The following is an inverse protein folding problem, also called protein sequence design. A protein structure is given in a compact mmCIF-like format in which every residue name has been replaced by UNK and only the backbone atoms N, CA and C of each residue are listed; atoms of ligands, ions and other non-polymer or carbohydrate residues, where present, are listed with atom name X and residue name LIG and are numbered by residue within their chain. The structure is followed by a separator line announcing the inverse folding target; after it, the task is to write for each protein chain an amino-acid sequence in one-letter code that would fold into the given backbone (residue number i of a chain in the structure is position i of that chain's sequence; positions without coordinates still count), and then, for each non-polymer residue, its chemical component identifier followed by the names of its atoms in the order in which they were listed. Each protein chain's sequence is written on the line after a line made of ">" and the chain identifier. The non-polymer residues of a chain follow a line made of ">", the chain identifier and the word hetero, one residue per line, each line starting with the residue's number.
data_IF_842923833763
#
_entry.id   IF_842923833763
#
_cell.length_a   1.000
_cell.length_b   1.000
_cell.length_c   1.000
_cell.angle_alpha   90.00
_cell.angle_beta   90.00
_cell.angle_gamma   90.00
#
_symmetry.space_group_name_H-M   'P 1'
#
loop_
_entity.id
_entity.type
_entity.pdbx_description
1 polymer ?
#
# COMPACT_ATOMS: atom_id res chain seq x y z
N UNK A 1 16.84 -18.05 3.31
CA UNK A 1 16.65 -19.21 2.27
C UNK A 1 17.22 -18.49 0.71
N UNK A 2 17.12 -19.74 0.00
CA UNK A 2 17.34 -19.53 -1.73
C UNK A 2 16.06 -18.14 -1.92
N UNK A 3 15.16 -18.60 -1.95
CA UNK A 3 13.77 -17.72 -2.07
C UNK A 3 14.48 -15.92 -1.89
N UNK A 4 14.90 -15.61 -0.59
CA UNK A 4 15.11 -14.44 -0.45
C UNK A 4 16.05 -14.08 -1.09
N UNK A 5 17.60 -14.93 -1.41
CA UNK A 5 18.44 -14.26 -2.64
C UNK A 5 17.99 -13.99 -3.79
N UNK A 6 17.19 -14.85 -4.05
CA UNK A 6 16.50 -14.42 -5.83
C UNK A 6 15.95 -13.57 -5.67
N UNK A 7 14.88 -13.01 -4.59
CA UNK A 7 13.61 -12.07 -4.42
C UNK A 7 14.94 -10.50 -4.69
N UNK A 8 15.86 -10.79 -3.73
CA UNK A 8 16.82 -8.94 -3.67
C UNK A 8 17.99 -9.29 -4.91
N UNK A 9 18.29 -10.41 -5.76
CA UNK A 9 18.82 -10.46 -6.93
C UNK A 9 18.17 -9.76 -7.88
N UNK A 10 16.06 -9.78 -7.70
CA UNK A 10 15.68 -9.15 -8.86
C UNK A 10 15.07 -7.68 -8.60
N UNK A 11 15.21 -7.32 -7.45
CA UNK A 11 14.82 -5.83 -6.75
C UNK A 11 16.25 -5.01 -6.60
N UNK A 12 17.29 -5.58 -6.52
CA UNK A 12 18.11 -4.73 -6.34
C UNK A 12 18.89 -3.97 -7.99
N UNK A 13 18.84 -4.53 -9.26
CA UNK A 13 18.98 -3.97 -10.07
C UNK A 13 18.13 -3.15 -10.72
N UNK A 14 16.86 -3.29 -10.17
CA UNK A 14 16.06 -1.91 -10.74
C UNK A 14 15.84 -0.61 -9.91
N UNK A 15 16.20 -1.13 -8.75
CA UNK A 15 16.27 -0.02 -7.63
C UNK A 15 18.01 0.48 -7.78
N UNK A 16 18.99 0.11 -8.35
CA UNK A 16 19.98 0.63 -8.54
C UNK A 16 19.87 1.74 -10.05
N UNK A 17 19.17 0.78 -10.84
CA UNK A 17 18.65 1.77 -12.29
C UNK A 17 17.46 2.50 -12.17
N UNK A 18 17.07 2.52 -11.28
CA UNK A 18 15.99 3.49 -10.78
C UNK A 18 16.81 4.71 -10.45
N UNK A 19 17.54 4.90 -9.11
CA UNK A 19 18.48 5.91 -8.40
C UNK A 19 19.23 6.26 -9.20
N UNK A 20 19.96 5.70 -10.35
CA UNK A 20 21.38 6.30 -11.15
C UNK A 20 20.27 6.87 -12.35
N UNK A 21 19.16 6.61 -12.84
CA UNK A 21 18.33 7.62 -13.87
C UNK A 21 17.75 8.42 -13.27
N UNK A 22 17.22 7.95 -11.77
CA UNK A 22 16.51 9.51 -10.67
C UNK A 22 18.02 10.46 -10.75
N UNK A 23 19.24 10.41 -10.44
CA UNK A 23 20.26 10.97 -10.08
C UNK A 23 21.03 11.90 -11.67
N UNK A 24 20.58 11.26 -12.45
CA UNK A 24 21.03 11.69 -13.77
C UNK A 24 20.10 12.60 -14.23
N UNK A 25 18.25 12.50 -13.94
CA UNK A 25 17.50 13.39 -14.65
C UNK A 25 17.28 14.32 -13.72
N UNK A 26 17.90 14.56 -12.82
CA UNK A 26 17.22 15.74 -11.64
C UNK A 26 18.42 16.56 -11.63
N UNK A 27 17.75 17.80 -11.99
CA UNK A 27 18.19 19.33 -11.50
C UNK A 27 17.95 19.87 -9.92
N UNK A 28 19.43 19.82 -9.39
CA UNK A 28 19.69 19.55 -7.67
C UNK A 28 19.48 21.59 -7.87
N UNK A 29 19.53 22.32 -8.82
CA UNK A 29 19.58 23.08 -8.74
C UNK A 29 18.08 24.39 -7.69
N UNK A 30 17.03 23.62 -8.43
CA UNK A 30 15.78 23.12 -7.84
C UNK A 30 15.59 23.01 -6.13
N UNK A 31 16.38 22.19 -5.43
CA UNK A 31 16.27 21.91 -4.31
C UNK A 31 16.86 23.39 -3.35
N UNK A 32 17.43 24.18 -4.45
CA UNK A 32 17.89 25.89 -3.67
C UNK A 32 17.19 26.82 -3.80
N UNK A 33 16.54 26.77 -5.05
CA UNK A 33 15.51 27.76 -5.68
C UNK A 33 13.97 27.55 -4.68
N UNK A 34 13.90 26.27 -5.04
CA UNK A 34 12.35 25.94 -4.58
C UNK A 34 12.37 25.08 -3.19
N UNK A 35 13.27 25.51 -2.29
CA UNK A 35 13.07 24.53 -1.02
C UNK A 35 12.21 24.25 -0.12
N UNK A 36 11.45 25.81 0.23
CA UNK A 36 10.46 25.74 0.65
C UNK A 36 9.24 24.85 -0.08
N UNK A 37 8.87 24.95 -1.32
CA UNK A 37 7.95 24.71 -2.04
C UNK A 37 7.92 22.42 -1.77
N UNK A 38 9.45 22.32 -1.93
CA UNK A 38 9.76 20.70 -1.77
C UNK A 38 9.19 20.61 -0.58
N UNK A 39 9.66 21.62 0.78
CA UNK A 39 9.20 21.17 2.33
C UNK A 39 7.39 20.83 2.37
N UNK A 40 6.55 21.82 1.47
CA UNK A 40 5.47 21.26 1.47
C UNK A 40 5.02 20.08 1.14
N UNK A 41 5.64 19.79 -0.59
CA UNK A 41 5.04 18.66 -1.07
C UNK A 41 5.57 17.70 0.03
N UNK A 42 7.12 17.38 0.64
CA UNK A 42 7.54 16.40 1.39
C UNK A 42 6.34 16.18 2.53
N UNK A 43 5.72 17.11 3.15
CA UNK A 43 4.97 17.28 4.41
C UNK A 43 3.88 16.34 3.60
N UNK A 44 2.92 16.99 2.76
CA UNK A 44 1.66 16.26 2.09
C UNK A 44 2.19 15.10 1.41
N UNK A 45 3.08 14.37 0.81
CA UNK A 45 3.37 13.28 0.81
C UNK A 45 3.34 12.63 1.73
N UNK A 46 4.03 13.11 3.06
CA UNK A 46 4.15 12.17 4.37
C UNK A 46 2.83 11.65 4.73
N UNK A 47 1.80 13.25 4.68
CA UNK A 47 0.91 13.21 5.76
C UNK A 47 0.00 11.99 5.16
N UNK A 48 -0.06 12.01 3.46
CA UNK A 48 -1.09 11.10 2.43
C UNK A 48 -0.22 9.31 2.85
N UNK A 49 1.04 9.54 3.32
CA UNK A 49 1.35 8.32 3.56
C UNK A 49 1.00 7.98 5.18
N UNK A 50 0.78 8.63 6.19
CA UNK A 50 0.29 8.68 7.27
C UNK A 50 -1.45 7.77 7.56
N UNK A 51 -2.33 8.82 5.64
CA UNK A 51 -3.54 8.85 5.93
C UNK A 51 -4.05 7.56 5.12
N UNK A 52 -2.79 6.56 5.20
CA UNK A 52 -3.45 5.49 4.29
C UNK A 52 -4.85 4.76 4.88
N UNK A 53 -5.38 4.17 3.50
CA UNK A 53 -6.81 3.25 3.82
C UNK A 53 -6.38 1.86 3.07
N UNK A 54 -6.97 0.94 3.85
CA UNK A 54 -6.93 -0.13 3.62
C UNK A 54 -7.90 -1.11 2.61
N UNK A 55 -8.30 -1.64 2.47
CA UNK A 55 -9.50 -2.80 1.77
C UNK A 55 -9.02 -4.19 1.86
N UNK A 56 -9.51 -4.92 3.17
CA UNK A 56 -9.54 -6.35 2.94
C UNK A 56 -10.58 -7.11 2.21
N UNK A 57 -9.29 -7.48 1.01
CA UNK A 57 -10.39 -8.87 0.14
C UNK A 57 -9.99 -10.23 0.99
N UNK A 58 -11.27 -10.54 0.90
CA UNK A 58 -11.06 -12.06 0.88
C UNK A 58 -10.44 -13.18 -0.32
N UNK A 59 -9.49 -13.89 -0.07
CA UNK A 59 -8.92 -14.96 -1.27
C UNK A 59 -10.07 -16.18 -1.11
N UNK A 60 -10.31 -16.75 0.24
CA UNK A 60 -10.48 -18.07 0.05
C UNK A 60 -11.17 -17.97 1.76
N UNK A 61 -12.57 -18.64 2.02
CA UNK A 61 -12.39 -18.90 3.26
C UNK A 61 -11.59 -18.84 4.47
N UNK A 62 -11.77 -17.94 4.94
CA UNK A 62 -11.04 -17.20 6.26
C UNK A 62 -9.60 -16.93 5.65
N UNK A 63 -9.16 -16.96 4.81
CA UNK A 63 -8.18 -16.04 4.21
C UNK A 63 -8.15 -14.66 3.30
N UNK A 64 -7.43 -13.51 4.04
CA UNK A 64 -7.53 -12.53 3.46
C UNK A 64 -6.33 -12.09 3.56
N UNK A 65 -6.65 -10.79 2.56
CA UNK A 65 -5.27 -9.91 2.24
C UNK A 65 -5.95 -8.65 2.46
N UNK A 66 -4.45 -7.72 2.75
CA UNK A 66 -5.32 -6.19 2.60
C UNK A 66 -4.24 -5.75 1.70
N UNK A 67 -5.29 -4.64 0.61
CA UNK A 67 -5.04 -4.42 -0.17
C UNK A 67 -4.85 -2.66 0.16
N UNK A 68 -3.49 -2.17 0.70
CA UNK A 68 -3.91 -0.30 0.92
C UNK A 68 -3.53 -0.02 -0.25
N UNK A 69 -4.50 1.76 -0.11
CA UNK A 69 -4.71 2.71 -0.52
C UNK A 69 -3.90 3.58 -0.30
N UNK A 70 -3.32 4.51 -0.70
CA UNK A 70 -2.38 5.71 -0.13
C UNK A 70 -3.13 6.96 -1.59
N UNK A 71 -2.74 8.25 -1.27
CA UNK A 71 -3.17 8.84 -1.97
C UNK A 71 -1.71 9.74 -1.91
N UNK A 72 -0.60 9.13 -1.57
CA UNK A 72 0.95 9.43 -1.83
C UNK A 72 1.03 9.32 -3.25
N UNK A 73 1.08 8.46 -3.83
CA UNK A 73 1.73 8.12 -4.90
C UNK A 73 0.74 9.18 -6.09
N UNK A 74 -0.33 9.73 -5.80
CA UNK A 74 -0.91 11.44 -6.38
C UNK A 74 -0.05 12.27 -5.82
N UNK A 75 -0.14 12.23 -4.79
CA UNK A 75 0.98 13.45 -4.07
C UNK A 75 2.57 13.23 -5.13
N UNK A 76 3.13 12.48 -5.00
CA UNK A 76 4.08 12.01 -5.83
C UNK A 76 3.90 12.81 -7.14
N UNK A 77 3.10 12.26 -7.96
CA UNK A 77 2.96 12.86 -9.13
C UNK A 77 2.56 14.18 -9.55
N UNK A 78 1.88 14.66 -8.58
CA UNK A 78 1.74 16.24 -8.39
C UNK A 78 2.83 16.93 -8.28
N UNK A 79 3.92 16.42 -7.48
CA UNK A 79 5.26 17.10 -7.38
C UNK A 79 5.76 16.92 -8.41
N UNK A 80 6.12 15.55 -9.57
CA UNK A 80 6.53 15.49 -10.23
C UNK A 80 5.93 16.27 -11.79
N UNK A 81 4.49 16.24 -11.67
CA UNK A 81 4.41 17.25 -12.83
C UNK A 81 5.00 19.04 -12.79
N UNK A 82 4.81 19.15 -11.43
CA UNK A 82 5.68 20.59 -11.12
C UNK A 82 6.78 20.50 -11.08
N UNK A 83 7.60 20.19 -10.98
CA UNK A 83 9.35 20.13 -10.67
C UNK A 83 10.00 18.88 -11.15
N UNK A 84 9.21 18.15 -12.18
CA UNK A 84 9.94 16.93 -13.05
C UNK A 84 10.58 15.61 -12.06
N UNK A 85 11.59 14.89 -12.54
CA UNK A 85 11.93 14.30 -11.90
C UNK A 85 12.51 13.90 -10.81
N UNK A 86 13.16 15.88 -10.64
CA UNK A 86 13.69 16.10 -9.21
C UNK A 86 12.98 16.06 -8.09
N UNK A 87 11.43 15.75 -8.40
CA UNK A 87 10.57 15.78 -6.97
C UNK A 87 10.82 14.38 -6.43
N UNK A 88 10.99 13.58 -7.29
CA UNK A 88 10.90 11.81 -6.89
C UNK A 88 11.89 11.56 -5.84
N UNK A 89 13.12 12.65 -5.31
CA UNK A 89 13.82 12.38 -4.03
C UNK A 89 13.30 12.72 -2.75
N UNK A 90 11.85 13.37 -2.85
CA UNK A 90 11.08 13.43 -1.75
C UNK A 90 10.49 12.73 -1.13
N UNK A 91 10.15 11.75 -1.87
CA UNK A 91 9.73 10.19 -1.52
C UNK A 91 10.74 9.04 -1.34
N UNK A 92 11.85 9.42 -1.85
CA UNK A 92 13.21 8.72 -1.59
C UNK A 92 13.82 8.85 -0.04
N UNK A 93 13.59 10.45 -0.13
CA UNK A 93 13.79 11.17 1.67
C UNK A 93 12.92 10.71 2.60
N UNK A 94 11.48 10.76 2.22
CA UNK A 94 10.64 10.15 3.05
C UNK A 94 10.96 8.87 3.73
N UNK A 95 11.00 7.73 2.80
CA UNK A 95 11.75 6.43 2.46
C UNK A 95 12.29 6.04 3.42
N UNK A 96 13.25 6.52 3.09
CA UNK A 96 14.78 6.86 3.75
C UNK A 96 14.97 6.85 5.35
N UNK A 97 13.54 8.85 5.67
CA UNK A 97 13.45 8.47 6.90
C UNK A 97 13.09 7.37 7.76
N UNK A 98 11.65 6.83 6.74
CA UNK A 98 10.80 5.71 7.53
C UNK A 98 11.79 4.45 7.88
N UNK A 99 12.54 4.18 6.97
CA UNK A 99 14.02 2.95 7.11
C UNK A 99 14.63 2.94 8.34
N UNK A 100 14.93 3.81 8.28
CA UNK A 100 16.25 4.49 9.31
C UNK A 100 15.61 4.74 10.98
N UNK A 101 14.41 5.05 11.30
CA UNK A 101 13.62 4.89 12.35
C UNK A 101 13.37 4.03 12.73
N UNK A 102 12.69 2.75 11.58
CA UNK A 102 12.23 1.63 12.48
C UNK A 102 13.42 0.79 12.43
N UNK A 103 14.91 0.81 12.09
CA UNK A 103 15.76 0.43 12.14
C UNK A 103 16.11 -0.22 13.38
N UNK A 104 16.16 0.57 14.52
CA UNK A 104 16.53 -0.12 15.99
C UNK A 104 15.11 -0.33 16.62
N UNK A 105 14.30 -0.52 15.77
CA UNK A 105 13.11 -0.99 16.53
C UNK A 105 13.05 -3.03 16.33
N UNK A 106 14.16 -2.95 15.55
CA UNK A 106 13.91 -4.47 14.78
C UNK A 106 15.18 -4.86 15.49
N UNK A 107 14.52 -5.99 16.27
CA UNK A 107 15.52 -6.50 17.38
C UNK A 107 16.10 -7.88 16.55
N UNK A 108 15.50 -8.68 15.53
CA UNK A 108 16.10 -9.93 14.92
C UNK A 108 16.27 -9.27 13.94
N UNK A 109 17.33 -10.11 13.20
CA UNK A 109 18.17 -10.06 11.57
C UNK A 109 17.01 -10.29 10.59
N UNK A 110 15.82 -11.36 10.94
CA UNK A 110 15.03 -11.30 10.02
C UNK A 110 14.26 -10.14 9.46
N UNK A 111 13.59 -9.47 10.90
CA UNK A 111 12.85 -8.35 11.07
C UNK A 111 13.86 -6.99 9.90
N UNK A 112 15.01 -6.85 10.20
CA UNK A 112 15.70 -5.96 9.46
C UNK A 112 16.04 -6.26 8.25
N UNK A 113 16.37 -7.53 7.44
CA UNK A 113 16.15 -8.08 5.99
C UNK A 113 14.55 -7.85 5.36
N UNK A 114 13.51 -7.22 6.41
CA UNK A 114 12.36 -7.58 5.75
C UNK A 114 12.13 -5.96 5.40
N UNK A 115 12.70 -5.20 6.62
CA UNK A 115 12.67 -3.77 6.37
C UNK A 115 13.44 -3.27 5.63
N UNK A 116 14.75 -3.79 5.25
CA UNK A 116 15.68 -3.69 3.72
C UNK A 116 15.15 -3.92 2.83
N UNK A 117 14.52 -5.09 2.94
CA UNK A 117 13.82 -5.10 1.00
C UNK A 117 12.20 -4.74 0.76
N UNK A 118 11.71 -4.42 1.85
CA UNK A 118 10.61 -3.64 1.96
C UNK A 118 10.83 -2.31 1.71
N UNK A 119 12.00 -1.24 1.86
CA UNK A 119 12.34 -0.49 1.49
C UNK A 119 13.19 -0.25 0.30
N UNK A 120 13.75 -1.34 -0.26
CA UNK A 120 14.07 -1.49 -1.86
C UNK A 120 12.60 -1.55 -2.84
N UNK A 121 11.58 -2.16 -2.54
CA UNK A 121 10.98 -2.40 -3.12
C UNK A 121 10.06 -1.31 -3.51
N UNK A 122 9.83 -0.26 -2.42
CA UNK A 122 8.85 1.08 -1.98
C UNK A 122 9.98 2.07 -3.01
N UNK A 123 11.17 2.32 -3.06
CA UNK A 123 12.05 3.40 -3.33
C UNK A 123 11.95 2.54 -5.08
N UNK A 124 12.33 1.56 -5.29
CA UNK A 124 12.11 0.84 -6.60
C UNK A 124 10.76 1.32 -7.26
N UNK A 125 9.81 1.20 -6.79
CA UNK A 125 8.73 1.15 -7.37
C UNK A 125 8.15 2.86 -7.59
N UNK A 126 8.65 3.76 -6.77
CA UNK A 126 8.57 5.14 -6.70
C UNK A 126 9.35 5.85 -7.90
N UNK A 127 10.74 5.00 -7.91
CA UNK A 127 11.71 6.00 -9.06
C UNK A 127 11.76 5.23 -10.39
N UNK A 128 11.78 3.94 -10.74
CA UNK A 128 12.21 3.59 -12.32
C UNK A 128 10.83 3.33 -12.93
N UNK A 129 9.43 3.24 -12.47
CA UNK A 129 8.41 3.41 -13.14
C UNK A 129 8.23 5.00 -13.54
N UNK A 130 7.98 5.55 -12.16
CA UNK A 130 7.70 7.40 -12.57
C UNK A 130 8.17 7.53 -13.54
N UNK A 131 9.91 7.74 -13.73
CA UNK A 131 10.66 8.38 -14.21
C UNK A 131 10.15 7.96 -15.60
N UNK A 132 10.29 6.60 -16.51
CA UNK A 132 9.72 6.17 -17.55
C UNK A 132 7.94 6.83 -18.23
N UNK A 133 7.30 6.97 -17.02
CA UNK A 133 6.12 7.68 -17.24
C UNK A 133 6.42 9.01 -17.43
N UNK A 134 7.40 9.60 -16.50
CA UNK A 134 7.75 10.85 -16.99
C UNK A 134 8.53 11.45 -18.28
N UNK A 135 9.38 10.31 -18.84
CA UNK A 135 10.26 10.64 -19.89
C UNK A 135 8.90 10.22 -20.84
N UNK A 136 8.27 9.84 -20.86
CA UNK A 136 7.13 9.53 -21.78
C UNK A 136 5.83 10.60 -21.98
N UNK A 137 5.41 11.31 -20.39
CA UNK A 137 4.74 12.77 -20.55
C UNK A 137 6.18 13.67 -21.40
N UNK A 138 7.19 14.21 -21.27
CA UNK A 138 8.12 15.00 -21.88
C UNK A 138 8.01 14.51 -23.46
N UNK A 139 7.94 13.25 -23.59
CA UNK A 139 7.65 12.29 -25.23
C UNK A 139 6.91 13.36 -26.21
N UNK A 140 5.81 13.12 -25.03
CA UNK A 140 4.56 13.63 -26.22
C UNK A 140 4.21 15.12 -26.05
N UNK A 141 5.49 15.85 -25.30
CA UNK A 141 5.27 17.77 -25.93
C UNK A 141 4.78 17.94 -24.04
N UNK A 142 4.62 16.86 -23.11
CA UNK A 142 4.44 17.70 -21.37
C UNK A 142 5.86 18.62 -21.45
N UNK A 143 5.38 19.68 -20.05
CA UNK A 143 6.22 19.97 -19.87
C UNK A 143 6.56 20.45 -18.45
N UNK A 144 7.08 20.96 -17.58
CA UNK A 144 7.48 21.11 -16.65
C UNK A 144 7.67 22.65 -16.03
N UNK A 145 7.26 22.75 -15.08
CA UNK A 145 5.51 22.73 -14.80
C UNK A 145 4.39 22.24 -15.71
N UNK A 146 3.44 22.11 -15.76
CA UNK A 146 2.32 21.52 -16.42
C UNK A 146 1.64 23.17 -17.03
N UNK A 147 1.59 23.05 -18.08
CA UNK A 147 1.75 24.53 -18.61
C UNK A 147 -0.03 25.10 -18.56
N UNK A 148 -0.94 23.81 -18.82
CA UNK A 148 -2.29 24.67 -18.46
C UNK A 148 -2.84 22.92 -18.45
N UNK A 149 -4.16 23.27 -17.66
CA UNK A 149 -5.27 21.95 -17.45
C UNK A 149 -6.02 21.74 -18.95
N UNK A 150 -5.58 22.31 -20.02
CA UNK A 150 -6.43 21.64 -21.65
C UNK A 150 -6.39 20.17 -21.55
N UNK A 151 -6.99 19.72 -23.23
CA UNK A 151 -7.00 18.55 -23.15
C UNK A 151 -5.55 18.10 -23.98
N UNK A 152 -4.73 18.72 -24.07
CA UNK A 152 -3.51 18.29 -24.29
C UNK A 152 -2.62 18.24 -23.25
N UNK A 153 -2.43 19.09 -22.93
CA UNK A 153 -1.89 18.70 -21.66
C UNK A 153 -2.07 18.05 -20.41
N UNK A 154 -3.32 17.50 -20.20
CA UNK A 154 -4.36 16.38 -19.31
C UNK A 154 -3.76 15.10 -19.94
N UNK A 155 -4.02 15.39 -21.45
CA UNK A 155 -3.85 13.59 -21.75
C UNK A 155 -2.41 12.87 -21.53
N UNK A 156 -1.19 14.37 -21.50
CA UNK A 156 0.32 13.78 -22.10
C UNK A 156 0.36 13.69 -20.64
N UNK A 157 -0.07 14.14 -19.54
CA UNK A 157 0.06 13.73 -18.49
C UNK A 157 -0.45 12.00 -17.73
N UNK A 158 -1.56 12.21 -17.91
CA UNK A 158 -2.28 10.81 -18.39
C UNK A 158 -2.04 9.38 -19.32
N UNK A 159 -1.42 9.74 -20.22
CA UNK A 159 -0.18 8.77 -20.58
C UNK A 159 0.69 8.66 -20.05
N UNK A 160 1.48 9.60 -19.44
CA UNK A 160 2.25 9.39 -18.50
C UNK A 160 2.18 8.59 -17.16
N UNK A 161 1.17 8.57 -16.79
CA UNK A 161 0.52 7.78 -15.36
C UNK A 161 0.11 6.58 -16.04
N UNK A 162 -0.57 6.60 -17.06
CA UNK A 162 -1.04 5.06 -17.70
C UNK A 162 0.20 4.12 -17.76
N UNK A 163 1.27 4.84 -18.25
CA UNK A 163 2.54 3.85 -19.00
C UNK A 163 3.56 3.85 -17.31
N UNK A 164 3.67 4.45 -16.43
CA UNK A 164 4.03 4.10 -15.39
C UNK A 164 2.92 2.80 -14.33
N UNK A 165 1.87 2.84 -14.70
CA UNK A 165 0.82 1.73 -14.04
C UNK A 165 1.54 0.56 -14.93
N UNK A 166 1.70 0.55 -16.43
CA UNK A 166 1.81 -0.83 -16.70
C UNK A 166 2.76 -1.51 -16.91
N UNK A 167 4.11 -0.58 -16.42
CA UNK A 167 5.59 -0.49 -16.25
C UNK A 167 5.79 -1.31 -14.80
N UNK A 168 4.72 -0.39 -13.54
CA UNK A 168 4.83 -0.57 -12.68
C UNK A 168 4.44 -2.28 -12.12
N UNK A 169 2.95 -3.02 -13.32
CA UNK A 169 2.49 -3.79 -13.24
C UNK A 169 3.33 -5.04 -13.95
N UNK A 170 3.97 -4.92 -15.06
CA UNK A 170 5.03 -5.30 -15.53
C UNK A 170 5.94 -5.87 -14.76
N UNK A 171 6.76 -4.72 -14.51
CA UNK A 171 7.93 -5.06 -12.87
C UNK A 171 7.53 -5.74 -11.99
N UNK A 172 6.46 -5.49 -11.50
CA UNK A 172 6.14 -6.16 -10.10
C UNK A 172 4.74 -7.56 -9.87
N UNK A 173 4.69 -8.07 -10.81
CA UNK A 173 3.78 -9.33 -11.10
C UNK A 173 4.55 -10.13 -10.97
N UNK A 174 5.87 -10.82 -11.75
CA UNK A 174 6.41 -11.83 -11.80
C UNK A 174 7.33 -11.52 -10.00
N UNK A 175 7.54 -10.68 -9.40
CA UNK A 175 7.83 -10.58 -8.17
C UNK A 175 7.16 -11.31 -7.29
N UNK A 176 5.93 -10.57 -7.17
CA UNK A 176 4.51 -11.49 -6.39
C UNK A 176 4.47 -12.49 -6.27
N UNK A 177 4.24 -13.26 -8.16
CA UNK A 177 3.87 -14.60 -8.43
C UNK A 177 5.30 -14.93 -7.39
N UNK A 178 6.17 -14.55 -7.71
CA UNK A 178 6.98 -15.95 -7.52
C UNK A 178 7.08 -15.64 -5.66
N UNK A 179 7.12 -14.45 -4.86
CA UNK A 179 6.83 -14.57 -3.10
C UNK A 179 5.79 -15.47 -2.85
N UNK A 180 4.58 -15.41 -3.48
CA UNK A 180 3.55 -16.20 -3.37
C UNK A 180 3.44 -18.17 -3.58
N UNK A 181 4.81 -18.16 -4.34
CA UNK A 181 4.59 -19.63 -5.09
C UNK A 181 5.83 -19.87 -4.01
N UNK A 182 6.85 -19.47 -3.58
CA UNK A 182 8.29 -19.62 -2.54
C UNK A 182 7.44 -19.75 -1.06
N UNK A 183 6.65 -18.99 -0.93
CA UNK A 183 5.99 -18.66 0.46
C UNK A 183 4.96 -19.94 0.26
N UNK A 184 4.53 -20.80 -0.64
CA UNK A 184 3.65 -22.12 -0.40
C UNK A 184 2.04 -21.55 -0.20
N UNK A 185 1.87 -20.15 -0.86
CA UNK A 185 0.51 -19.31 -0.51
C UNK A 185 -0.25 -19.99 -1.43
N UNK A 186 -0.11 -20.23 -2.61
CA UNK A 186 -0.68 -20.60 -3.95
C UNK A 186 -0.71 -22.34 -3.38
N UNK A 187 -1.56 -22.83 -3.04
CA UNK A 187 -1.77 -24.32 -3.14
C UNK A 187 -2.29 -24.73 -4.38
N UNK A 188 -1.58 -25.88 -5.12
CA UNK A 188 -2.10 -26.44 -6.44
C UNK A 188 -3.40 -26.27 -6.67
N UNK A 189 -4.18 -26.23 -5.76
CA UNK A 189 -5.70 -26.09 -5.81
C UNK A 189 -5.76 -24.14 -5.71
N UNK A 190 -5.29 -23.47 -5.58
CA UNK A 190 -5.52 -21.77 -5.36
C UNK A 190 -6.04 -21.87 -6.93
N UNK A 191 -7.99 -21.08 -6.78
CA UNK A 191 -8.18 -20.24 -7.97
C UNK A 191 -7.63 -18.94 -8.60
N UNK A 192 -7.28 -19.13 -9.04
CA UNK A 192 -6.93 -18.09 -10.15
C UNK A 192 -7.55 -16.35 -10.03
N UNK A 193 -8.88 -16.63 -10.39
CA UNK A 193 -9.64 -15.71 -10.36
C UNK A 193 -9.60 -14.58 -9.17
N UNK A 194 -9.83 -15.25 -7.66
CA UNK A 194 -9.70 -14.32 -6.20
C UNK A 194 -8.28 -13.43 -6.11
N UNK A 195 -7.05 -14.35 -6.73
CA UNK A 195 -5.53 -14.10 -7.14
C UNK A 195 -5.46 -12.71 -7.77
N UNK A 196 -6.21 -13.13 -8.83
CA UNK A 196 -6.35 -11.81 -10.42
C UNK A 196 -7.02 -10.60 -9.26
N UNK A 197 -8.20 -10.99 -9.10
CA UNK A 197 -8.85 -9.64 -8.43
C UNK A 197 -8.12 -9.05 -7.37
N UNK A 198 -7.68 -9.80 -6.79
CA UNK A 198 -6.83 -9.17 -5.70
C UNK A 198 -5.36 -8.28 -6.26
N UNK A 199 -4.93 -8.48 -7.16
CA UNK A 199 -3.94 -8.02 -7.96
C UNK A 199 -4.45 -6.53 -8.43
N UNK A 200 -5.56 -6.70 -9.13
CA UNK A 200 -5.84 -5.55 -9.49
C UNK A 200 -6.50 -4.54 -8.91
N UNK A 201 -7.07 -5.05 -7.87
CA UNK A 201 -7.28 -4.27 -6.35
C UNK A 201 -6.48 -3.81 -6.00
N UNK A 202 -6.09 -4.15 -5.64
CA UNK A 202 -4.57 -3.89 -4.97
C UNK A 202 -3.22 -2.98 -5.84
N UNK A 203 -3.57 -3.03 -7.02
CA UNK A 203 -2.88 -2.18 -7.85
C UNK A 203 -3.31 -1.02 -8.45
N UNK A 204 -4.59 -1.14 -8.15
CA UNK A 204 -5.73 -0.62 -9.31
C UNK A 204 -6.07 0.96 -8.23
N UNK A 205 -6.34 0.53 -7.03
CA UNK A 205 -7.22 1.06 -6.02
C UNK A 205 -5.88 2.56 -5.62
N UNK A 206 -5.07 2.55 -5.92
CA UNK A 206 -3.89 3.97 -5.76
C UNK A 206 -3.96 4.80 -6.62
N UNK A 207 -4.10 3.87 -7.98
CA UNK A 207 -4.19 4.83 -8.87
C UNK A 207 -5.64 5.74 -9.70
N UNK A 208 -6.95 5.33 -8.59
CA UNK A 208 -7.64 6.08 -9.12
C UNK A 208 -7.62 7.41 -8.80
N UNK A 209 -6.67 8.04 -7.99
CA UNK A 209 -6.63 8.90 -7.29
C UNK A 209 -5.89 9.98 -8.10
N UNK A 210 -5.01 9.04 -8.93
CA UNK A 210 -3.99 9.75 -10.05
C UNK A 210 -4.30 10.95 -11.25
N UNK A 211 -5.87 11.35 -11.44
CA UNK A 211 -6.37 12.51 -11.97
C UNK A 211 -6.50 13.27 -11.14
N UNK A 212 -6.81 13.35 -9.83
CA UNK A 212 -6.25 14.40 -8.88
C UNK A 212 -5.04 14.73 -8.98
N UNK A 213 -4.29 14.37 -9.04
CA UNK A 213 -2.41 14.64 -9.30
C UNK A 213 -2.27 16.02 -10.33
N UNK A 214 -2.95 15.47 -11.60
CA UNK A 214 -2.81 16.66 -13.48
C UNK A 214 -3.51 17.68 -12.40
N UNK A 215 -4.81 17.38 -11.69
CA UNK A 215 -5.48 18.96 -11.40
C UNK A 215 -4.69 19.46 -10.12
N UNK A 216 -4.40 18.78 -9.22
CA UNK A 216 -3.15 19.67 -8.05
C UNK A 216 -2.00 20.40 -8.89
N UNK A 217 -1.78 19.86 -9.39
CA UNK A 217 -0.23 20.21 -10.48
C UNK A 217 -0.50 21.27 -11.25
N UNK A 218 -1.75 21.62 -11.81
CA UNK A 218 -2.41 22.58 -12.99
C UNK A 218 -2.51 23.62 -12.13
N UNK A 219 -3.61 23.14 -10.58
CA UNK A 219 -3.55 24.11 -9.66
C UNK A 219 -2.84 25.15 -9.08
N UNK A 220 -1.84 24.38 -8.76
CA UNK A 220 -0.52 25.04 -8.21
C UNK A 220 0.07 26.22 -9.21
N UNK A 221 0.39 25.62 -10.66
CA UNK A 221 1.17 25.99 -11.99
C UNK A 221 -0.14 27.42 -12.81
N UNK A 222 -1.14 27.09 -12.84
CA UNK A 222 -2.13 28.10 -13.16
C UNK A 222 -2.78 28.87 -12.13
N UNK A 223 -3.29 28.72 -11.04
CA UNK A 223 -3.87 29.62 -9.81
C UNK A 223 -3.48 29.47 -8.95
N UNK A 224 -1.98 28.99 -8.58
CA UNK A 224 -1.51 29.84 -7.76
C UNK A 224 -1.55 28.96 -7.02
N UNK A 225 -0.42 29.51 -5.30
CA UNK A 225 -0.77 29.03 -4.13
C UNK A 225 -1.91 28.35 -3.40
N UNK A 226 -2.62 29.64 -3.49
CA UNK A 226 -4.32 29.41 -2.59
C UNK A 226 -5.01 28.52 -3.18
N UNK A 227 -5.41 28.11 -4.20
CA UNK A 227 -6.25 27.54 -5.49
C UNK A 227 -5.51 25.71 -5.02
N UNK A 228 -4.29 25.47 -4.89
CA UNK A 228 -3.85 24.21 -4.81
C UNK A 228 -3.68 23.99 -3.08
N UNK A 229 -3.60 24.73 -2.22
CA UNK A 229 -3.73 25.05 -0.65
C UNK A 229 -5.47 23.90 -0.36
N UNK A 230 -6.50 24.95 -0.49
CA UNK A 230 -7.84 24.62 -1.16
C UNK A 230 -8.39 23.20 -1.22
N UNK A 231 -7.65 23.10 -1.98
CA UNK A 231 -7.77 21.67 -2.89
C UNK A 231 -6.96 20.30 -2.02
N UNK A 232 -5.90 20.95 -1.54
CA UNK A 232 -4.97 19.77 -1.48
C UNK A 232 -6.22 19.57 0.80
N UNK A 233 -6.21 20.65 1.02
CA UNK A 233 -7.15 20.36 2.10
C UNK A 233 -8.23 19.50 2.10
N UNK A 234 -8.87 19.72 0.82
CA UNK A 234 -10.44 18.75 0.69
C UNK A 234 -9.23 17.51 0.43
N UNK A 235 -8.77 17.43 -0.29
CA UNK A 235 -8.09 16.22 -0.40
C UNK A 235 -7.83 15.30 0.87
N UNK A 236 -7.07 15.80 1.98
CA UNK A 236 -6.66 15.62 3.18
C UNK A 236 -7.69 14.83 4.05
N UNK A 237 -9.18 15.67 3.91
CA UNK A 237 -10.25 15.54 4.15
C UNK A 237 -10.73 13.76 3.71
N UNK A 238 -10.79 14.24 2.64
CA UNK A 238 -11.17 12.88 1.87
C UNK A 238 -10.41 11.79 2.72
N UNK A 239 -9.20 11.89 2.07
CA UNK A 239 -7.93 10.74 2.70
C UNK A 239 -8.49 10.07 4.43
N UNK A 240 -8.76 11.40 5.09
CA UNK A 240 -8.91 11.44 6.38
C UNK A 240 -10.39 10.44 6.49
N UNK A 241 -11.00 10.41 5.98
CA UNK A 241 -12.44 9.75 5.74
C UNK A 241 -12.50 8.26 5.59
N UNK A 242 -11.89 8.35 4.07
CA UNK A 242 -11.71 6.94 3.97
C UNK A 242 -10.73 6.40 4.83
N UNK A 243 -9.98 6.64 5.37
CA UNK A 243 -9.10 5.55 6.28
C UNK A 243 -10.06 5.51 8.08
N UNK A 244 -10.59 6.64 8.41
CA UNK A 244 -11.94 6.20 9.26
C UNK A 244 -12.90 4.88 9.05
N UNK A 245 -13.16 5.28 7.37
CA UNK A 245 -14.42 3.68 7.07
C UNK A 245 -13.73 2.56 7.00
N UNK A 246 -12.51 2.52 6.91
CA UNK A 246 -11.55 1.46 6.61
C UNK A 246 -11.03 0.64 7.94
N UNK A 247 -11.20 1.24 9.15
CA UNK A 247 -10.86 1.08 10.35
C UNK A 247 -12.28 0.65 10.94
N UNK A 248 -13.42 1.80 11.24
CA UNK A 248 -14.52 0.95 11.05
C UNK A 248 -14.86 -0.37 10.53
N UNK A 249 -14.68 -0.13 9.32
CA UNK A 249 -14.94 -1.45 8.47
C UNK A 249 -14.57 -2.81 9.06
N UNK A 250 -13.43 -2.64 9.30
CA UNK A 250 -12.57 -3.62 9.81
C UNK A 250 -13.02 -4.00 11.39
N UNK A 251 -13.40 -2.97 12.12
CA UNK A 251 -13.84 -3.10 13.66
C UNK A 251 -14.91 -3.95 13.11
N UNK A 252 -15.85 -3.56 12.43
CA UNK A 252 -17.44 -4.35 12.61
C UNK A 252 -16.93 -5.85 11.87
N UNK A 253 -15.96 -5.63 11.08
CA UNK A 253 -15.80 -7.29 10.40
C UNK A 253 -15.32 -8.51 11.33
N UNK A 254 -14.46 -7.47 12.57
CA UNK A 254 -14.12 -8.54 13.86
C UNK A 254 -14.91 -8.96 14.88
N UNK A 255 -15.71 -8.23 14.58
CA UNK A 255 -16.92 -8.22 15.97
C UNK A 255 -17.89 -9.13 14.86
N UNK A 256 -18.22 -9.18 13.74
CA UNK A 256 -18.76 -10.50 13.40
C UNK A 256 -18.71 -11.50 13.08
N UNK A 257 -17.30 -11.51 13.17
CA UNK A 257 -15.85 -13.44 13.44
C UNK A 257 -16.22 -13.58 14.46
N UNK A 258 -16.21 -12.60 15.75
CA UNK A 258 -16.83 -12.96 17.06
C UNK A 258 -17.65 -13.95 17.12
N UNK A 259 -19.29 -12.63 16.68
CA UNK A 259 -19.89 -13.38 16.73
C UNK A 259 -20.83 -15.05 16.41
N UNK A 260 -20.10 -15.26 14.75
CA UNK A 260 -19.99 -16.10 14.16
C UNK A 260 -19.41 -17.34 15.03
N UNK A 261 -18.65 -16.75 15.54
CA UNK A 261 -17.65 -18.74 16.89
C UNK A 261 -18.64 -18.43 17.90
N UNK A 262 -19.40 -17.26 18.45
CA UNK A 262 -19.86 -17.63 19.42
C UNK A 262 -20.84 -18.25 18.71
N UNK A 263 -22.13 -17.97 17.94
CA UNK A 263 -23.18 -18.60 17.14
C UNK A 263 -22.34 -20.35 17.26
N UNK A 264 -21.40 -20.34 16.51
CA UNK A 264 -21.28 -21.89 16.42
C UNK A 264 -20.93 -22.68 17.37
N UNK A 265 -20.12 -22.04 18.71
CA UNK A 265 -20.33 -22.74 19.97
C UNK A 265 -21.61 -22.69 20.35
N UNK A 266 -22.24 -21.52 20.42
CA UNK A 266 -23.72 -22.00 20.67
C UNK A 266 -24.51 -23.13 20.49
N UNK A 267 -24.53 -23.17 18.67
CA UNK A 267 -25.34 -24.27 18.28
C UNK A 267 -24.82 -25.82 18.49
N UNK A 268 -23.07 -25.91 18.79
CA UNK A 268 -22.78 -27.10 19.23
C UNK A 268 -23.03 -27.49 20.68
N UNK A 269 -22.97 -26.54 21.30
CA UNK A 269 -23.58 -26.97 22.75
C UNK A 269 -25.39 -27.00 22.80
N UNK A 270 -26.30 -26.63 22.19
CA UNK A 270 -27.27 -26.80 21.88
C UNK A 270 -27.73 -27.84 21.23
N UNK A 271 -27.11 -29.05 20.10
CA UNK A 271 -26.78 -30.00 19.40
C UNK A 271 -26.11 -31.17 20.66
N UNK A 272 -25.49 -30.61 21.41
CA UNK A 272 -25.13 -31.65 22.45
C UNK A 272 -26.08 -32.80 22.88
N UNK A 273 -25.73 -34.05 22.75
CA UNK A 273 -26.79 -34.80 23.80
C UNK A 273 -26.45 -34.19 25.32
N UNK A 274 -27.80 -34.43 25.81
CA UNK A 274 -28.47 -34.02 27.09
C UNK A 274 -27.98 -34.23 28.43
N UNK A 275 -26.60 -35.46 28.38
CA UNK A 275 -25.80 -35.53 29.63
C UNK A 275 -24.70 -35.20 29.57
N UNK A 276 -24.00 -33.96 28.70
CA UNK A 276 -23.35 -32.99 28.52
C UNK A 276 -21.90 -33.46 27.94
N UNK A 277 -21.65 -35.00 27.94
CA UNK A 277 -20.77 -35.99 28.02
C UNK A 277 -19.55 -35.33 26.63
N UNK A 278 -20.50 -34.77 25.82
CA UNK A 278 -19.17 -34.27 24.80
C UNK A 278 -19.01 -32.41 24.93
N UNK A 279 -19.23 -31.86 26.04
CA UNK A 279 -19.45 -30.47 26.40
C UNK A 279 -17.94 -30.38 26.40
N UNK A 280 -16.83 -30.73 26.98
CA UNK A 280 -15.65 -30.84 27.26
C UNK A 280 -14.53 -30.59 25.71
N UNK A 281 -15.03 -31.54 25.30
CA UNK A 281 -14.46 -31.81 24.03
C UNK A 281 -14.75 -30.38 22.79
N UNK A 282 -16.42 -29.70 22.94
CA UNK A 282 -17.04 -28.81 22.32
C UNK A 282 -16.25 -27.27 22.90
N UNK A 283 -15.78 -27.35 24.20
CA UNK A 283 -14.90 -26.24 24.79
C UNK A 283 -13.44 -26.45 24.36
N UNK A 284 -12.87 -27.31 24.32
CA UNK A 284 -11.36 -27.27 24.10
C UNK A 284 -11.51 -27.35 22.85
N UNK A 285 -12.06 -27.19 21.59
CA UNK A 285 -12.07 -27.07 20.05
C UNK A 285 -12.75 -25.46 20.06
N UNK A 286 -13.78 -24.92 20.69
CA UNK A 286 -13.92 -23.58 20.33
C UNK A 286 -13.49 -22.49 20.94
N UNK A 287 -13.06 -22.73 22.12
CA UNK A 287 -12.66 -21.57 23.03
C UNK A 287 -11.36 -21.41 22.71
N UNK A 288 -10.54 -22.08 22.57
CA UNK A 288 -8.79 -21.26 22.18
C UNK A 288 -8.52 -20.91 20.88
N UNK A 289 -10.01 -21.24 19.71
CA UNK A 289 -10.15 -20.41 19.10
C UNK A 289 -10.76 -18.88 18.82
N UNK A 290 -11.35 -18.74 20.04
CA UNK A 290 -11.69 -17.82 20.27
C UNK A 290 -11.01 -16.26 20.84
N UNK A 291 -9.82 -17.27 21.57
CA UNK A 291 -8.84 -16.14 22.13
C UNK A 291 -7.44 -16.12 21.32
N UNK A 292 -7.04 -14.96 20.15
CA UNK A 292 -6.11 -14.71 19.35
C UNK A 292 -4.86 -14.42 20.22
N UNK A 293 -4.82 -14.72 21.81
CA UNK A 293 -3.64 -13.69 22.48
C UNK A 293 -3.71 -14.82 24.29
N UNK A 294 -2.29 -15.70 24.31
CA UNK A 294 -3.06 -16.39 25.84
C UNK A 294 -3.23 -17.76 25.74
N UNK A 295 -2.72 -18.78 26.76
CA UNK A 295 -3.10 -19.85 27.13
C UNK A 295 -4.38 -19.97 27.66
N UNK A 296 -5.84 -20.71 27.23
CA UNK A 296 -6.62 -20.61 27.49
C UNK A 296 -6.68 -22.18 28.56
N UNK A 297 -7.16 -21.67 29.72
CA UNK A 297 -7.13 -23.21 30.53
C UNK A 297 -8.58 -23.26 30.93
N UNK A 298 -9.38 -24.42 30.92
CA UNK A 298 -10.53 -24.84 30.99
C UNK A 298 -10.55 -25.23 32.13
N UNK A 299 -11.15 -25.14 33.43
CA UNK A 299 -11.22 -26.01 34.59
C UNK A 299 -13.24 -25.92 34.45
N UNK A 300 -13.36 -27.67 34.39
CA UNK A 300 -14.38 -28.35 34.65
C UNK A 300 -14.54 -28.98 36.25
N UNK A 301 -15.26 -28.67 37.17
CA UNK A 301 -15.64 -29.19 38.47
C UNK A 301 -16.47 -30.18 38.02
N UNK A 302 -16.57 -31.49 38.03
CA UNK A 302 -17.01 -32.50 38.27
C UNK A 302 -18.37 -32.31 39.43
N UNK A 303 -19.51 -32.47 39.13
CA UNK A 303 -20.90 -32.38 40.66
C UNK A 303 -20.93 -31.55 41.36
N UNK A 304 -21.80 -30.74 40.64
CA UNK A 304 -22.53 -29.38 40.92
C UNK A 304 -23.23 -29.09 39.65
N UNK A 305 -24.23 -30.16 39.03
CA UNK A 305 -25.64 -30.21 38.47
C UNK A 305 -26.67 -31.13 39.23
#
# INVERSE_FOLDING_TARGET
>A
GVGDVLTNLYTLPIFLTGIIWLFLASDFSLFISEWKMMLVFLAIIGLFSYLNFFMIIEFREDRYGSADGAFNSMAVWAAALVYGPTSLWLIVFLQTIIFLVNLPRMTSKGARWNNCRNYLLTVSGFTLPFLIGLHVYQAVGGVFPIASLDIADVSAAFLGIIVNFVIFILIWTPYFLYALYVQKRLSQNARLRPIVLFFVLALGLPTIAHPFAVLAAGLYANNGMFSFTFFIIGLIVVAYLARQFSLIAESNRQQTRQLEKLELLGRDILTAPPDMSTLPEILAEHVPNMFTSGNVVIWMIPGQI
#
